data_IF_958027944767
#
_entry.id   IF_958027944767
#
_cell.length_a   1.000
_cell.length_b   1.000
_cell.length_c   1.000
_cell.angle_alpha   90.00
_cell.angle_beta   90.00
_cell.angle_gamma   90.00
#
_symmetry.space_group_name_H-M   'P 1'
#
loop_
_entity.id
_entity.type
_entity.pdbx_description
1 polymer ?
#
# COMPACT_ATOMS: atom_id res chain seq x y z
N UNK A 1 21.32 -22.10 2.64
CA UNK A 1 19.86 -21.70 2.20
C UNK A 1 18.88 -21.26 2.50
N UNK A 2 19.08 -19.82 3.16
CA UNK A 2 17.84 -19.07 3.91
C UNK A 2 18.91 -17.69 3.90
N UNK A 3 19.53 -17.18 2.73
CA UNK A 3 20.35 -16.11 3.26
C UNK A 3 20.62 -15.56 1.85
N UNK A 4 19.26 -15.46 0.65
CA UNK A 4 18.61 -14.67 -0.31
C UNK A 4 17.99 -14.42 -0.40
N UNK A 5 17.28 -13.06 0.73
CA UNK A 5 15.91 -12.05 0.29
C UNK A 5 15.96 -11.13 1.46
N UNK A 6 17.25 -11.31 2.19
CA UNK A 6 17.60 -9.63 2.70
C UNK A 6 18.16 -8.41 1.87
N UNK A 7 18.52 -8.26 0.86
CA UNK A 7 19.36 -7.22 -0.02
C UNK A 7 18.95 -6.93 -0.85
N UNK A 8 17.45 -6.83 -1.37
CA UNK A 8 17.26 -5.82 -2.57
C UNK A 8 15.55 -5.04 -2.14
N UNK A 9 15.89 -4.36 -1.46
CA UNK A 9 15.78 -2.31 -1.74
C UNK A 9 14.17 -2.67 -1.28
N UNK A 10 13.46 -2.07 0.11
CA UNK A 10 12.66 -1.10 -0.72
C UNK A 10 11.23 -1.75 0.63
N UNK A 11 10.57 -1.68 1.37
CA UNK A 11 9.48 -1.64 1.68
C UNK A 11 8.30 -0.81 0.57
N UNK A 12 8.58 -0.74 -0.52
CA UNK A 12 7.83 -0.13 -1.49
C UNK A 12 7.66 -1.45 -2.51
N UNK A 13 6.44 -1.80 -2.41
CA UNK A 13 5.61 -3.01 -3.29
C UNK A 13 5.95 -2.61 -4.80
N UNK A 14 7.15 -2.95 -5.42
CA UNK A 14 6.90 -2.40 -7.26
C UNK A 14 6.32 -2.97 -7.57
N UNK A 15 5.21 -2.10 -8.21
CA UNK A 15 4.14 -2.68 -9.08
C UNK A 15 4.38 -3.94 -10.18
N UNK A 16 5.74 -4.13 -10.27
CA UNK A 16 6.10 -4.82 -11.44
C UNK A 16 6.35 -6.39 -10.41
N UNK A 17 6.85 -6.23 -9.28
CA UNK A 17 6.75 -7.45 -8.12
C UNK A 17 5.46 -8.15 -7.57
N UNK A 18 4.58 -7.24 -7.62
CA UNK A 18 2.97 -7.67 -7.45
C UNK A 18 2.61 -8.23 -8.49
N UNK A 19 2.62 -7.68 -9.98
CA UNK A 19 1.95 -8.05 -11.09
C UNK A 19 2.63 -9.41 -11.42
N UNK A 20 4.19 -9.82 -11.12
CA UNK A 20 4.41 -10.94 -11.11
C UNK A 20 4.17 -11.83 -10.44
N UNK A 21 3.82 -11.97 -9.23
CA UNK A 21 3.35 -12.57 -8.15
C UNK A 21 1.83 -12.82 -8.65
N UNK A 22 0.78 -11.77 -9.15
CA UNK A 22 -0.10 -11.85 -9.70
C UNK A 22 -0.25 -13.13 -10.44
N UNK A 23 0.64 -13.37 -11.82
CA UNK A 23 0.46 -14.15 -12.82
C UNK A 23 0.99 -15.48 -12.67
N UNK A 24 1.93 -15.09 -11.39
CA UNK A 24 2.44 -17.01 -10.72
C UNK A 24 1.04 -17.46 -10.20
N UNK A 25 0.11 -16.66 -9.22
CA UNK A 25 -1.27 -17.16 -8.60
C UNK A 25 -1.86 -17.95 -9.32
N UNK A 26 -2.14 -16.76 -10.42
CA UNK A 26 -3.70 -17.32 -11.76
C UNK A 26 -2.91 -18.74 -12.61
N UNK A 27 -1.49 -18.51 -13.31
CA UNK A 27 -1.03 -19.74 -13.74
C UNK A 27 -0.75 -21.27 -12.61
N UNK A 28 -0.75 -20.83 -11.42
CA UNK A 28 -0.53 -22.32 -10.38
C UNK A 28 -2.05 -23.03 -9.70
N UNK A 29 -3.56 -21.67 -10.42
CA UNK A 29 -4.34 -22.05 -9.41
C UNK A 29 -5.22 -21.99 -11.01
N UNK A 30 -6.26 -22.92 -10.41
CA UNK A 30 -7.78 -23.17 -11.69
C UNK A 30 -8.55 -21.93 -11.69
N UNK A 31 -9.10 -21.85 -13.16
CA UNK A 31 -9.83 -20.61 -12.80
C UNK A 31 -10.84 -19.98 -11.95
N UNK A 32 -11.56 -21.30 -11.34
CA UNK A 32 -12.20 -21.10 -10.06
C UNK A 32 -11.82 -20.11 -9.30
N UNK A 33 -10.74 -20.42 -9.11
CA UNK A 33 -9.94 -19.26 -7.91
C UNK A 33 -9.55 -17.81 -8.72
N UNK A 34 -9.24 -17.32 -9.84
CA UNK A 34 -8.66 -16.35 -10.57
C UNK A 34 -9.41 -15.29 -9.72
N UNK A 35 -10.82 -15.13 -9.22
CA UNK A 35 -11.77 -14.21 -9.30
C UNK A 35 -11.18 -13.65 -8.11
N UNK A 36 -11.09 -14.75 -6.73
CA UNK A 36 -10.85 -14.58 -5.78
C UNK A 36 -9.81 -14.04 -5.43
N UNK A 37 -8.60 -14.54 -6.34
CA UNK A 37 -6.89 -14.18 -6.24
C UNK A 37 -6.84 -12.24 -7.00
N UNK A 38 -7.65 -12.33 -7.65
CA UNK A 38 -7.63 -10.93 -8.65
C UNK A 38 -8.14 -9.59 -7.32
N UNK A 39 -9.17 -10.38 -6.60
CA UNK A 39 -9.78 -9.49 -5.65
C UNK A 39 -9.01 -9.02 -4.25
N UNK A 40 -8.07 -10.05 -4.17
CA UNK A 40 -7.26 -9.99 -3.00
C UNK A 40 -6.01 -9.26 -3.69
N UNK A 41 -5.50 -9.25 -4.83
CA UNK A 41 -4.64 -8.60 -5.06
C UNK A 41 -4.81 -6.56 -5.28
N UNK A 42 -6.16 -6.84 -5.90
CA UNK A 42 -6.46 -5.36 -5.56
C UNK A 42 -7.02 -4.64 -4.79
N UNK A 43 -7.02 -5.31 -3.61
CA UNK A 43 -7.24 -4.69 -2.24
C UNK A 43 -5.98 -4.03 -1.84
N UNK A 44 -4.97 -5.19 -2.02
CA UNK A 44 -3.51 -4.73 -1.31
C UNK A 44 -2.59 -3.91 -2.31
N UNK A 45 -3.15 -3.81 -3.78
CA UNK A 45 -2.63 -2.52 -4.77
C UNK A 45 -3.33 -1.22 -3.94
N UNK A 46 -4.79 -1.20 -3.32
CA UNK A 46 -4.82 0.13 -3.13
C UNK A 46 -4.90 0.19 -1.83
N UNK A 47 -4.16 -0.63 -0.89
CA UNK A 47 -3.60 -0.88 0.51
C UNK A 47 -2.41 0.18 0.53
N UNK A 48 -1.49 -0.21 -0.60
CA UNK A 48 -0.05 -0.20 -0.78
C UNK A 48 0.49 0.87 -1.69
N UNK A 49 -0.08 1.17 -2.75
CA UNK A 49 0.00 2.25 -3.92
C UNK A 49 -0.94 3.67 -3.81
N UNK A 50 -2.00 3.67 -3.45
CA UNK A 50 -2.84 4.20 -3.08
C UNK A 50 -3.18 5.56 -1.62
N UNK A 51 -2.13 4.53 -0.81
CA UNK A 51 -2.63 5.87 0.44
C UNK A 51 -1.76 7.19 0.59
N UNK A 52 -2.66 8.30 0.38
CA UNK A 52 -1.82 9.56 1.13
C UNK A 52 -1.11 9.28 2.38
N UNK A 53 0.06 9.40 2.91
CA UNK A 53 0.23 9.26 4.03
C UNK A 53 -0.85 9.55 5.50
N UNK A 54 -0.41 8.72 6.48
CA UNK A 54 -1.69 9.02 7.41
C UNK A 54 -1.71 10.63 7.31
N UNK A 55 -2.68 11.27 7.17
CA UNK A 55 -2.99 12.84 8.09
C UNK A 55 -2.52 12.66 9.20
N UNK A 56 -1.51 12.53 10.13
CA UNK A 56 -1.27 13.19 11.33
C UNK A 56 -2.52 13.93 11.67
N UNK A 57 -3.64 13.51 12.59
CA UNK A 57 -4.87 14.97 13.07
C UNK A 57 -3.89 16.01 13.54
N UNK A 58 -3.48 16.87 12.55
CA UNK A 58 -2.99 18.64 13.08
C UNK A 58 -4.16 18.80 13.83
N UNK A 59 -4.83 18.37 14.83
CA UNK A 59 -6.55 18.62 14.98
C UNK A 59 -6.36 19.30 16.89
N UNK A 60 -5.51 20.48 16.93
CA UNK A 60 -5.71 21.01 18.54
C UNK A 60 -4.29 21.72 17.99
N UNK A 61 -4.27 23.24 17.65
CA UNK A 61 -4.90 24.37 18.65
C UNK A 61 -5.49 25.29 18.01
N UNK A 62 -6.60 25.85 17.91
CA UNK A 62 -7.41 26.91 17.59
C UNK A 62 -6.29 28.07 18.18
N UNK A 63 -6.32 28.99 17.43
CA UNK A 63 -5.51 30.23 17.90
C UNK A 63 -6.72 31.19 17.74
N UNK A 64 -7.47 31.87 18.43
CA UNK A 64 -8.34 32.59 18.49
C UNK A 64 -7.72 33.82 19.39
N UNK A 65 -7.07 35.06 18.42
CA UNK A 65 -6.52 36.14 19.14
C UNK A 65 -5.75 36.82 18.04
N UNK A 66 -5.95 37.76 16.99
CA UNK A 66 -5.49 38.87 16.39
C UNK A 66 -7.04 39.80 16.78
N UNK A 67 -6.27 40.85 17.02
CA UNK A 67 -7.13 42.02 17.70
C UNK A 67 -6.76 42.37 19.15
N UNK A 68 -6.80 43.54 19.76
CA UNK A 68 -5.84 45.10 19.06
C UNK A 68 -4.99 45.34 19.93
N UNK A 69 -4.59 46.54 18.71
CA UNK A 69 -3.25 47.69 19.71
C UNK A 69 -4.11 48.82 20.38
N UNK A 70 -4.20 48.86 21.27
CA UNK A 70 -3.58 50.39 21.27
C UNK A 70 -2.03 51.03 21.45
#
# INVERSE_FOLDING_TARGET
MYEMIASSGGTDARPEELERLLACYLALNADEHHDCIVKVFRQVWFDHVNLPPPRRGRDREEHPGRHARP
#
